data_IF_353012748612
#
_entry.id   IF_353012748612
#
_cell.length_a   1.000
_cell.length_b   1.000
_cell.length_c   1.000
_cell.angle_alpha   90.00
_cell.angle_beta   90.00
_cell.angle_gamma   90.00
#
_symmetry.space_group_name_H-M   'P 1'
#
loop_
_entity.id
_entity.type
_entity.pdbx_description
1 polymer ?
#
# COMPACT_ATOMS: atom_id res chain seq x y z
N UNK A 1 -1.44 26.44 8.43
CA UNK A 1 -2.38 26.36 7.05
C UNK A 1 -2.98 24.85 6.92
N UNK A 2 -3.77 24.62 7.13
CA UNK A 2 -4.56 22.86 7.31
C UNK A 2 -4.59 22.79 5.71
N UNK A 3 -4.17 22.04 4.74
CA UNK A 3 -4.83 21.39 3.06
C UNK A 3 -5.64 20.86 4.03
N UNK A 4 -7.14 21.13 3.46
CA UNK A 4 -8.32 20.19 3.48
C UNK A 4 -7.80 18.74 2.66
N UNK A 5 -7.20 18.25 3.40
CA UNK A 5 -6.91 16.48 2.89
C UNK A 5 -8.33 16.11 2.43
N UNK A 6 -8.42 16.40 0.73
CA UNK A 6 -9.63 15.57 0.19
C UNK A 6 -9.14 14.04 0.28
N UNK A 7 -10.33 13.44 0.48
CA UNK A 7 -9.76 12.03 0.43
C UNK A 7 -9.70 10.96 -0.33
N UNK A 8 -8.25 10.35 -0.04
CA UNK A 8 -7.92 10.01 -1.35
C UNK A 8 -8.53 8.86 -2.04
N UNK A 9 -9.04 8.81 -3.23
CA UNK A 9 -10.03 7.79 -4.10
C UNK A 9 -9.54 6.46 -3.46
N UNK A 10 -10.64 6.00 -2.87
CA UNK A 10 -10.68 4.26 -2.90
C UNK A 10 -10.97 3.54 -4.59
N UNK A 11 -10.50 2.98 -4.84
CA UNK A 11 -10.75 1.91 -6.00
C UNK A 11 -12.24 0.98 -5.72
N UNK A 12 -12.75 0.43 -7.10
CA UNK A 12 -14.02 0.61 -6.94
C UNK A 12 -13.48 -1.30 -6.49
N UNK A 13 -14.74 -2.02 -6.33
CA UNK A 13 -15.25 -3.53 -5.66
C UNK A 13 -13.72 -4.65 -6.47
N UNK A 14 -14.72 -4.45 -7.64
CA UNK A 14 -13.43 -5.42 -8.74
C UNK A 14 -12.00 -5.02 -8.40
N UNK A 15 -11.60 -3.81 -8.68
CA UNK A 15 -10.08 -3.60 -8.44
C UNK A 15 -9.51 -3.94 -7.12
N UNK A 16 -10.47 -3.39 -6.33
CA UNK A 16 -9.99 -4.22 -4.67
C UNK A 16 -9.66 -5.82 -4.86
N UNK A 17 -10.62 -6.40 -5.53
CA UNK A 17 -10.79 -7.71 -5.44
C UNK A 17 -9.07 -8.36 -6.19
N UNK A 18 -9.03 -7.98 -7.38
CA UNK A 18 -7.62 -7.97 -8.00
C UNK A 18 -6.42 -7.55 -7.24
N UNK A 19 -6.43 -6.59 -6.72
CA UNK A 19 -5.48 -6.18 -5.99
C UNK A 19 -5.11 -7.31 -4.80
N UNK A 20 -6.13 -7.69 -3.93
CA UNK A 20 -6.20 -8.43 -2.89
C UNK A 20 -5.47 -9.74 -3.29
N UNK A 21 -6.01 -10.06 -4.00
CA UNK A 21 -5.48 -11.37 -4.77
C UNK A 21 -4.09 -11.14 -4.89
N UNK A 22 -3.32 -10.69 -5.97
CA UNK A 22 -2.09 -10.07 -6.26
C UNK A 22 -1.32 -10.31 -4.77
N UNK A 23 -1.89 -8.91 -3.63
CA UNK A 23 -1.26 -8.86 -2.71
C UNK A 23 -0.94 -10.66 -1.69
N UNK A 24 -1.80 -11.46 -1.55
CA UNK A 24 -1.64 -12.49 -1.35
C UNK A 24 -1.20 -13.34 -2.34
N UNK A 25 -0.45 -13.53 -3.56
CA UNK A 25 0.03 -14.11 -3.75
C UNK A 25 1.94 -13.99 -3.71
N UNK A 26 1.82 -12.27 -3.62
CA UNK A 26 3.36 -11.97 -3.56
C UNK A 26 3.84 -11.31 -2.30
N UNK A 27 3.00 -11.39 -1.30
CA UNK A 27 3.08 -10.57 -0.21
C UNK A 27 2.31 -11.35 1.23
N UNK A 28 2.80 -13.12 0.86
CA UNK A 28 2.02 -13.72 1.81
C UNK A 28 2.27 -13.00 3.14
N UNK A 29 2.98 -13.02 3.99
CA UNK A 29 3.40 -12.33 5.57
C UNK A 29 2.18 -11.03 5.70
N UNK A 30 2.16 -10.38 4.44
CA UNK A 30 1.11 -8.96 4.79
C UNK A 30 -0.19 -9.12 4.46
N UNK A 31 -0.71 -10.42 4.23
CA UNK A 31 -2.09 -11.02 3.72
C UNK A 31 -2.53 -12.59 5.26
N UNK A 32 -1.66 -12.54 6.12
CA UNK A 32 -2.11 -13.28 7.25
C UNK A 32 -2.12 -12.40 8.56
N UNK A 33 -3.47 -12.45 9.04
CA UNK A 33 -4.88 -13.63 8.41
C UNK A 33 -5.74 -13.07 7.91
N UNK A 34 -5.70 -12.60 6.61
CA UNK A 34 -6.94 -12.25 5.74
C UNK A 34 -8.01 -13.52 5.62
N UNK A 35 -9.11 -12.39 5.94
CA UNK A 35 -10.26 -12.76 5.40
C UNK A 35 -11.23 -12.48 4.25
N UNK A 36 -10.35 -12.94 2.69
CA UNK A 36 -10.75 -12.12 1.35
C UNK A 36 -12.19 -11.48 1.45
N UNK A 37 -13.50 -12.40 1.93
CA UNK A 37 -14.64 -11.40 1.79
C UNK A 37 -14.93 -10.20 2.37
N UNK A 38 -14.80 -9.92 3.73
CA UNK A 38 -14.30 -8.96 4.67
C UNK A 38 -13.05 -8.35 4.57
N UNK A 39 -12.03 -8.96 4.29
CA UNK A 39 -11.26 -7.68 3.52
C UNK A 39 -11.26 -6.84 2.59
N UNK A 40 -12.14 -7.23 1.30
CA UNK A 40 -12.61 -6.68 0.08
C UNK A 40 -13.72 -5.70 0.97
N UNK A 41 -14.90 -6.14 1.15
CA UNK A 41 -15.72 -5.30 1.62
C UNK A 41 -15.29 -4.61 2.81
N UNK A 42 -14.75 -4.52 3.68
CA UNK A 42 -14.53 -3.51 4.55
C UNK A 42 -13.24 -2.50 4.21
N UNK A 43 -12.71 -2.49 2.73
CA UNK A 43 -12.12 -1.73 2.52
C UNK A 43 -13.36 -0.88 1.28
N UNK A 44 -13.43 -1.46 0.71
CA UNK A 44 -14.64 -1.12 0.03
C UNK A 44 -15.64 0.01 0.42
N UNK A 45 -16.39 -0.76 1.73
CA UNK A 45 -17.45 0.11 2.55
C UNK A 45 -16.71 1.03 3.60
N UNK A 46 -15.35 1.26 3.66
CA UNK A 46 -14.58 1.90 4.81
C UNK A 46 -15.12 2.21 5.93
N UNK A 47 -15.12 0.19 6.47
CA UNK A 47 -15.27 0.09 7.91
C UNK A 47 -14.06 -0.18 8.40
N UNK A 48 -12.59 -0.16 7.65
CA UNK A 48 -11.61 -0.67 8.31
C UNK A 48 -10.69 1.09 8.28
N UNK A 49 -10.11 1.21 10.06
CA UNK A 49 -9.41 2.38 10.03
C UNK A 49 -8.66 2.98 8.95
N UNK A 50 -9.06 4.07 8.20
CA UNK A 50 -8.54 4.83 6.86
C UNK A 50 -6.56 4.58 6.73
N UNK A 51 -6.32 4.93 7.85
CA UNK A 51 -4.66 4.86 7.92
C UNK A 51 -4.12 3.24 7.50
N UNK A 52 -5.24 2.07 7.46
CA UNK A 52 -5.13 0.66 7.35
C UNK A 52 -5.27 0.44 5.64
N UNK A 53 -6.75 1.33 5.22
CA UNK A 53 -6.56 0.84 4.16
C UNK A 53 -5.78 2.06 3.17
N UNK A 54 -5.03 2.95 3.89
CA UNK A 54 -4.25 4.07 2.62
C UNK A 54 -2.98 2.58 2.90
N UNK A 55 -3.00 2.36 3.88
CA UNK A 55 -1.30 1.41 3.84
C UNK A 55 -1.30 -0.03 2.77
N UNK A 56 -2.98 -0.63 2.94
CA UNK A 56 -2.95 -1.71 1.95
C UNK A 56 -2.78 -1.02 0.64
N UNK A 57 -3.25 -0.06 -0.03
CA UNK A 57 -3.38 1.16 -1.16
C UNK A 57 -1.88 0.94 -1.73
N UNK A 58 -0.91 1.59 -0.68
CA UNK A 58 0.25 2.07 -0.81
C UNK A 58 1.13 0.70 -1.73
N UNK A 59 1.04 -0.24 -1.01
CA UNK A 59 1.55 -1.54 -1.59
C UNK A 59 0.56 -2.07 -2.71
N UNK A 60 -0.51 -1.79 -2.64
CA UNK A 60 -1.37 -2.66 -3.93
C UNK A 60 -2.22 -2.02 -4.57
N UNK A 61 -1.57 -0.72 -4.92
CA UNK A 61 -2.44 0.33 -5.98
C UNK A 61 -1.51 -0.15 -7.55
N UNK A 62 -0.62 -0.39 -7.34
CA UNK A 62 0.24 -1.06 -8.96
C UNK A 62 -0.11 -2.33 -9.41
N UNK A 63 -1.02 -2.98 -8.44
CA UNK A 63 -1.68 -4.08 -9.37
C UNK A 63 -2.97 -3.88 -9.89
N UNK A 64 -3.29 -2.97 -10.56
CA UNK A 64 -4.35 -2.01 -11.19
C UNK A 64 -4.53 -1.06 -11.59
N UNK A 65 -3.77 -0.27 -10.82
CA UNK A 65 -3.28 1.23 -12.39
C UNK A 65 -1.52 0.96 -12.13
N UNK A 66 -1.13 1.19 -13.39
CA UNK A 66 -0.23 1.42 -14.20
C UNK A 66 0.53 2.55 -13.52
N UNK A 67 -0.18 3.58 -13.12
CA UNK A 67 0.55 4.80 -12.59
C UNK A 67 1.03 4.77 -11.22
N UNK A 68 1.93 4.36 -10.66
CA UNK A 68 2.41 4.19 -9.37
C UNK A 68 3.04 5.34 -8.53
N UNK A 69 2.42 6.72 -9.62
CA UNK A 69 2.73 8.27 -8.89
C UNK A 69 1.53 7.93 -7.26
N UNK A 70 0.98 7.50 -7.29
CA UNK A 70 -0.56 7.23 -6.02
C UNK A 70 -0.34 6.70 -5.02
N UNK A 71 1.33 5.78 -4.86
CA UNK A 71 1.70 4.79 -3.97
C UNK A 71 2.05 5.83 -3.02
N UNK A 72 3.18 6.17 -3.10
CA UNK A 72 3.82 7.42 -1.87
C UNK A 72 2.54 8.20 -1.35
N UNK A 73 2.08 8.69 -1.77
CA UNK A 73 0.71 9.89 -1.44
C UNK A 73 0.00 8.81 -0.40
N UNK A 74 -0.48 7.78 -0.58
CA UNK A 74 -1.35 7.00 0.10
C UNK A 74 -0.52 6.38 1.46
N UNK A 75 1.21 5.97 1.07
CA UNK A 75 2.01 6.08 2.07
C UNK A 75 2.33 6.77 3.11
N UNK A 76 2.48 8.38 3.13
CA UNK A 76 3.22 9.43 3.43
C UNK A 76 1.39 9.09 4.27
N UNK A 77 0.20 9.19 3.76
CA UNK A 77 -1.02 9.69 4.77
C UNK A 77 -1.30 8.98 5.39
N UNK A 78 -1.07 7.74 4.78
CA UNK A 78 -1.32 5.96 6.09
C UNK A 78 -0.47 6.32 7.73
N UNK A 79 0.97 7.30 7.32
CA UNK A 79 2.12 7.06 8.51
C UNK A 79 1.95 7.70 9.05
N UNK A 80 1.10 9.26 8.43
CA UNK A 80 0.36 10.50 8.91
C UNK A 80 -0.45 10.13 10.45
N UNK A 81 -1.56 9.48 9.52
CA UNK A 81 -2.87 9.13 10.50
C UNK A 81 -2.33 8.33 11.64
N UNK A 82 -1.23 7.23 11.03
CA UNK A 82 -1.19 6.03 12.31
C UNK A 82 0.27 7.26 13.50
N UNK A 83 0.75 8.55 13.08
CA UNK A 83 1.97 9.43 14.07
C UNK A 83 0.62 10.03 15.06
N UNK A 84 -0.61 10.13 14.59
CA UNK A 84 -1.83 10.99 15.33
C UNK A 84 -2.60 9.82 16.02
N UNK A 85 -2.77 8.23 15.53
CA UNK A 85 -3.25 7.58 16.25
C UNK A 85 -3.26 7.48 17.57
N UNK A 86 -4.39 7.37 19.11
CA UNK A 86 -4.18 7.51 20.08
C UNK A 86 -4.07 6.14 20.74
N UNK A 87 -5.08 5.24 20.38
CA UNK A 87 -5.19 3.68 20.39
C UNK A 87 -4.47 3.03 20.02
N UNK A 88 -3.25 2.74 20.71
CA UNK A 88 -1.76 2.06 20.31
C UNK A 88 -2.22 1.03 20.59
N UNK A 89 -3.28 -0.10 20.92
CA UNK A 89 -4.30 -1.34 21.03
C UNK A 89 -4.66 -1.87 19.66
N UNK A 90 -4.98 -1.20 19.00
CA UNK A 90 -5.49 -1.18 17.56
C UNK A 90 -4.39 -2.32 16.50
N UNK A 91 -5.02 -3.38 16.68
CA UNK A 91 -4.22 -4.53 15.80
C UNK A 91 -3.57 -4.12 14.24
N UNK A 92 -4.78 -3.36 13.89
CA UNK A 92 -4.48 -2.30 12.56
C UNK A 92 -3.45 -2.09 12.35
N UNK A 93 -3.02 -1.50 13.86
CA UNK A 93 -1.27 -0.69 13.40
C UNK A 93 -0.51 -1.30 12.75
N UNK A 94 0.04 -2.74 13.51
CA UNK A 94 0.86 -3.77 12.78
C UNK A 94 0.62 -3.74 12.04
N UNK A 95 -0.66 -4.36 11.34
CA UNK A 95 -0.79 -4.32 9.86
C UNK A 95 -0.21 -3.59 8.80
N UNK A 96 -0.94 -2.48 9.28
CA UNK A 96 -0.58 -1.39 8.59
C UNK A 96 0.94 -1.22 8.10
N UNK A 97 1.54 -1.13 9.11
CA UNK A 97 3.08 -1.34 8.99
C UNK A 97 3.44 -2.24 7.96
N UNK A 98 2.97 -3.48 7.79
CA UNK A 98 3.42 -4.42 7.36
C UNK A 98 3.14 -4.76 6.01
N UNK A 99 1.83 -3.64 5.70
CA UNK A 99 2.09 -2.90 3.75
C UNK A 99 3.15 -1.98 3.81
N UNK A 100 3.41 -0.70 4.96
CA UNK A 100 4.49 -0.09 4.94
C UNK A 100 5.77 -0.48 4.13
N UNK A 101 5.83 -1.92 4.97
CA UNK A 101 7.28 -2.02 5.00
C UNK A 101 7.62 -3.00 3.58
N UNK A 102 6.41 -3.61 2.93
CA UNK A 102 6.02 -4.07 1.93
C UNK A 102 6.31 -3.15 0.82
N UNK A 103 5.27 -1.66 0.80
CA UNK A 103 5.69 -0.75 0.19
C UNK A 103 6.96 0.05 -0.15
N UNK A 104 7.94 0.02 0.58
CA UNK A 104 9.30 0.25 0.73
C UNK A 104 10.25 -0.38 0.11
N UNK A 105 9.81 -1.52 0.47
CA UNK A 105 10.77 -2.96 -0.22
C UNK A 105 10.47 -2.85 -1.57
N UNK A 106 9.56 -2.48 -2.10
CA UNK A 106 9.45 -3.03 -3.55
C UNK A 106 9.90 -1.62 -3.90
N UNK A 107 9.54 -0.62 -3.61
CA UNK A 107 10.45 0.62 -3.85
C UNK A 107 11.66 0.32 -3.95
N UNK A 108 12.01 -0.07 -3.18
CA UNK A 108 13.40 -0.30 -3.16
C UNK A 108 14.84 -1.08 -3.64
N UNK A 109 13.66 -2.41 -3.91
CA UNK A 109 14.02 -3.26 -5.22
C UNK A 109 13.88 -2.61 -6.33
N UNK A 110 13.25 -1.47 -6.90
CA UNK A 110 12.87 -1.25 -8.55
C UNK A 110 13.88 0.18 -8.56
N UNK A 111 14.56 0.46 -7.02
CA UNK A 111 15.17 1.59 -7.01
C UNK A 111 16.91 0.60 -7.75
N UNK A 112 17.17 -0.67 -6.85
CA UNK A 112 18.28 -1.23 -6.89
C UNK A 112 18.48 -1.95 -8.33
N UNK A 113 17.02 -2.72 -8.89
CA UNK A 113 17.49 -3.41 -10.57
C UNK A 113 17.16 -2.10 -11.82
N UNK A 114 16.75 -0.43 -11.56
CA UNK A 114 17.10 0.29 -11.98
C UNK A 114 18.30 0.82 -12.52
N UNK A 115 19.41 1.15 -11.17
CA UNK A 115 20.35 1.00 -11.09
C UNK A 115 21.82 0.11 -11.46
N UNK A 116 20.98 -1.18 -11.44
CA UNK A 116 21.66 -2.13 -12.12
C UNK A 116 21.76 -2.01 -13.48
N UNK A 117 20.56 -2.13 -14.28
CA UNK A 117 20.48 -1.53 -15.54
C UNK A 117 21.57 -0.37 -16.38
N UNK A 118 21.27 0.75 -15.67
CA UNK A 118 21.76 1.84 -15.70
C UNK A 118 22.92 1.82 -15.97
N UNK A 119 24.07 0.73 -15.08
CA UNK A 119 25.37 0.47 -15.28
C UNK A 119 25.88 -0.65 -16.35
N UNK A 120 24.79 -1.53 -16.72
CA UNK A 120 24.92 -1.92 -18.12
C UNK A 120 25.00 -1.47 -19.45
N UNK A 121 24.83 0.27 -19.36
CA UNK A 121 24.50 0.73 -20.47
C UNK A 121 25.60 1.20 -20.54
N UNK A 122 26.91 1.86 -19.63
CA UNK A 122 28.03 2.50 -19.33
C UNK A 122 28.89 1.62 -19.33
N UNK A 123 29.06 0.28 -19.91
CA UNK A 123 30.19 -0.24 -20.39
C UNK A 123 29.94 -0.95 -21.90
N UNK A 124 29.94 -0.34 -22.46
CA UNK A 124 29.69 -0.79 -24.19
C UNK A 124 30.41 0.49 -24.88
N UNK A 125 31.60 0.16 -25.08
CA UNK A 125 32.43 0.94 -25.76
C UNK A 125 32.40 2.62 -25.82
#
# INVERSE_FOLDING_TARGET
MSEIQNELPIPNREDIEKMAFKLAQIHLSAMIPVQFPDFIDNIYNRVYPKYFIYAVLSAGIKYINNDRSTEPIYAKNSLGLIKNEKDSSSPFILWACMFLITYTADVHDGKINSFSQGNFISHTF
#
